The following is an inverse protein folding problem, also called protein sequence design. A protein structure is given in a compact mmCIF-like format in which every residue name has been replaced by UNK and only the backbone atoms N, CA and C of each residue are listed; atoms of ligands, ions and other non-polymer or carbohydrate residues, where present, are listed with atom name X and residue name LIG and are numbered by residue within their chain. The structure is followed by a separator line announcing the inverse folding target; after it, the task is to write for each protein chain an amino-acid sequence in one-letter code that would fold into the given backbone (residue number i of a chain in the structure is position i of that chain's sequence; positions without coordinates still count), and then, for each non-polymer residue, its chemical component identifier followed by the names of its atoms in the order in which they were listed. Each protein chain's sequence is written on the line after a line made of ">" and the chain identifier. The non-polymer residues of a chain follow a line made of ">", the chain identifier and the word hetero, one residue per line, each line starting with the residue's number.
data_IF_209611774028
#
_entry.id   IF_209611774028
#
_cell.length_a   1.000
_cell.length_b   1.000
_cell.length_c   1.000
_cell.angle_alpha   90.00
_cell.angle_beta   90.00
_cell.angle_gamma   90.00
#
_symmetry.space_group_name_H-M   'P 1'
#
loop_
_entity.id
_entity.type
_entity.pdbx_description
1 polymer ?
#
# COMPACT_ATOMS: atom_id res chain seq x y z
N UNK A 1 -4.97 -24.86 -16.45
CA UNK A 1 -4.97 -24.99 -14.36
C UNK A 1 -3.78 -24.84 -13.93
N UNK A 2 -3.26 -23.43 -13.72
CA UNK A 2 -2.29 -23.34 -12.72
C UNK A 2 -2.33 -23.90 -11.32
N UNK A 3 -1.47 -25.06 -11.09
CA UNK A 3 -1.21 -25.70 -9.90
C UNK A 3 -0.55 -23.95 -8.93
N UNK A 4 -0.88 -23.31 -9.08
CA UNK A 4 -0.55 -22.09 -7.95
C UNK A 4 -1.09 -21.43 -7.47
N UNK A 5 -1.25 -20.54 -6.05
CA UNK A 5 -2.31 -19.88 -5.81
C UNK A 5 -1.38 -18.72 -5.52
N UNK A 6 -2.26 -17.45 -6.13
CA UNK A 6 -2.14 -15.99 -6.49
C UNK A 6 -3.10 -15.14 -5.85
N UNK A 7 -2.75 -14.01 -5.50
CA UNK A 7 -3.33 -13.04 -5.35
C UNK A 7 -4.07 -12.22 -6.81
N UNK A 8 -5.22 -12.12 -7.09
CA UNK A 8 -5.70 -11.00 -8.08
C UNK A 8 -5.21 -9.69 -7.34
N UNK A 9 -4.99 -8.99 -8.36
CA UNK A 9 -3.78 -7.41 -7.49
C UNK A 9 -4.65 -6.94 -9.27
N UNK A 10 -4.79 -5.09 -8.48
CA UNK A 10 -5.22 -4.41 -9.52
C UNK A 10 -3.75 -2.38 -8.76
N UNK A 11 -3.73 -2.50 -10.29
CA UNK A 11 -2.28 -1.41 -10.37
C UNK A 11 -2.94 -0.23 -9.71
N UNK A 12 -1.87 0.62 -9.09
CA UNK A 12 -2.36 1.72 -8.07
C UNK A 12 -1.65 2.76 -8.70
N UNK A 13 -2.50 3.98 -9.15
CA UNK A 13 -1.43 5.12 -9.41
C UNK A 13 -0.55 5.14 -10.63
N UNK A 14 0.66 5.86 -11.34
CA UNK A 14 1.30 6.25 -12.06
C UNK A 14 2.60 5.71 -11.72
N UNK A 15 2.24 4.39 -12.04
CA UNK A 15 4.06 3.11 -11.72
C UNK A 15 3.96 2.51 -13.29
N UNK A 16 5.69 2.36 -13.40
CA UNK A 16 5.72 1.81 -14.23
C UNK A 16 5.98 0.35 -14.16
N UNK A 17 5.02 -0.46 -14.60
CA UNK A 17 4.46 -1.87 -14.51
C UNK A 17 5.62 -2.39 -14.07
N UNK A 18 6.70 -2.78 -15.14
CA UNK A 18 7.52 -3.62 -15.98
C UNK A 18 8.62 -3.56 -14.43
N UNK A 19 8.96 -2.48 -13.32
CA UNK A 19 9.24 -2.69 -12.77
C UNK A 19 9.17 -3.64 -11.49
N UNK A 20 8.09 -4.05 -11.68
CA UNK A 20 7.32 -4.73 -9.86
C UNK A 20 7.60 -6.24 -10.56
N UNK A 21 7.81 -6.70 -11.92
CA UNK A 21 8.16 -7.99 -11.99
C UNK A 21 9.71 -8.53 -11.64
N UNK A 22 9.93 -9.62 -11.03
CA UNK A 22 10.50 -10.25 -10.84
C UNK A 22 11.51 -9.57 -9.47
N UNK A 23 11.10 -8.56 -9.01
CA UNK A 23 11.29 -8.20 -7.73
C UNK A 23 10.54 -8.78 -6.30
N UNK A 24 11.36 -9.11 -5.27
CA UNK A 24 10.76 -9.77 -4.39
C UNK A 24 9.69 -8.70 -3.70
N UNK A 25 8.61 -9.37 -3.17
CA UNK A 25 7.44 -7.75 -3.07
C UNK A 25 7.23 -8.53 -1.51
N UNK A 26 6.53 -6.92 -0.97
CA UNK A 26 6.17 -7.29 0.40
C UNK A 26 4.40 -7.23 0.41
N UNK A 27 3.57 -7.68 1.58
CA UNK A 27 2.32 -7.51 2.04
C UNK A 27 2.01 -6.70 3.08
N UNK A 28 1.37 -5.19 2.95
CA UNK A 28 1.18 -4.21 3.94
C UNK A 28 -0.03 -3.88 4.02
N UNK A 29 -0.24 -3.77 5.12
CA UNK A 29 -2.41 -3.41 5.13
C UNK A 29 -2.90 -3.70 6.11
N UNK A 30 -4.21 -3.64 6.00
CA UNK A 30 -5.29 -4.09 7.32
C UNK A 30 -6.54 -5.24 6.64
N UNK A 31 -7.02 -5.69 7.20
CA UNK A 31 -8.00 -6.73 7.54
C UNK A 31 -8.95 -6.31 8.59
N UNK A 32 -10.19 -5.56 7.96
CA UNK A 32 -11.19 -5.54 9.03
C UNK A 32 -12.30 -6.32 9.34
N UNK A 33 -12.17 -7.45 10.05
CA UNK A 33 -13.07 -8.79 10.65
C UNK A 33 -14.64 -8.10 10.56
N UNK A 34 -15.24 -9.06 10.18
CA UNK A 34 -17.06 -9.05 11.02
C UNK A 34 -17.20 -8.47 12.23
N UNK A 35 -16.59 -9.16 13.16
CA UNK A 35 -16.50 -8.60 14.54
C UNK A 35 -15.76 -7.28 14.99
N UNK A 36 -15.25 -6.51 13.99
CA UNK A 36 -14.46 -5.79 14.23
C UNK A 36 -13.19 -5.40 15.02
N UNK A 37 -12.44 -6.89 14.68
CA UNK A 37 -11.05 -6.75 14.84
C UNK A 37 -10.19 -6.11 13.64
N UNK A 38 -9.17 -5.67 13.52
CA UNK A 38 -8.55 -5.21 12.82
C UNK A 38 -7.09 -6.09 12.62
N UNK A 39 -6.72 -6.87 11.95
CA UNK A 39 -5.64 -7.51 11.74
C UNK A 39 -4.63 -6.63 11.01
N UNK A 40 -3.66 -6.63 11.36
CA UNK A 40 -2.35 -5.80 10.56
C UNK A 40 -1.32 -6.82 9.74
N UNK A 41 -1.29 -6.60 8.89
CA UNK A 41 -0.40 -7.48 7.39
C UNK A 41 0.78 -6.78 7.64
N UNK A 42 2.03 -6.97 7.56
CA UNK A 42 2.86 -6.82 7.12
C UNK A 42 4.03 -8.06 7.18
N UNK A 43 4.35 -8.55 5.92
CA UNK A 43 4.93 -9.45 5.68
C UNK A 43 5.85 -9.20 4.37
N UNK A 44 7.08 -9.58 4.66
CA UNK A 44 8.12 -9.79 3.72
C UNK A 44 9.22 -8.36 3.64
N UNK A 45 9.59 -8.10 5.00
CA UNK A 45 10.37 -6.93 5.33
C UNK A 45 11.39 -7.39 5.88
N UNK A 46 11.38 -7.91 6.92
CA UNK A 46 11.82 -9.03 7.97
C UNK A 46 12.94 -10.17 7.77
N UNK A 47 14.01 -9.79 8.25
CA UNK A 47 14.69 -11.60 8.02
C UNK A 47 13.99 -12.91 8.67
N UNK A 48 13.73 -13.08 7.51
CA UNK A 48 12.93 -14.66 7.80
C UNK A 48 11.78 -14.65 7.68
N UNK A 49 11.10 -13.55 6.80
CA UNK A 49 10.01 -13.46 6.17
C UNK A 49 10.13 -14.11 4.92
N UNK A 50 8.46 -14.52 4.71
CA UNK A 50 8.90 -15.31 2.97
C UNK A 50 8.36 -13.78 2.19
N UNK A 51 9.24 -13.72 0.90
CA UNK A 51 8.37 -12.49 0.07
C UNK A 51 7.67 -13.51 -1.11
N UNK A 52 7.19 -12.50 -1.69
CA UNK A 52 6.27 -12.52 -2.79
C UNK A 52 6.73 -12.07 -4.29
N UNK A 53 6.15 -12.37 -5.36
CA UNK A 53 6.33 -12.00 -6.40
C UNK A 53 5.40 -12.19 -7.88
N UNK A 54 5.71 -11.77 -8.66
CA UNK A 54 4.74 -10.86 -10.03
C UNK A 54 6.20 -12.21 -11.11
N UNK A 55 6.11 -13.10 -11.86
CA UNK A 55 6.55 -13.90 -12.41
C UNK A 55 6.87 -13.55 -13.50
N UNK A 56 7.83 -13.66 -14.31
CA UNK A 56 7.70 -12.68 -16.36
C UNK A 56 8.36 -14.00 -17.14
N UNK A 57 7.86 -13.88 -18.67
CA UNK A 57 8.77 -14.57 -18.91
C UNK A 57 10.10 -14.56 -19.12
N UNK A 58 10.51 -15.71 -19.09
CA UNK A 58 11.69 -16.29 -19.87
C UNK A 58 12.45 -15.69 -21.17
N UNK A 59 13.50 -15.14 -21.58
CA UNK A 59 13.89 -14.99 -23.25
C UNK A 59 13.29 -15.77 -23.85
N UNK A 60 13.59 -17.11 -23.85
CA UNK A 60 13.17 -17.66 -24.66
C UNK A 60 11.65 -17.44 -25.40
N UNK A 61 10.75 -17.45 -24.07
CA UNK A 61 9.66 -17.26 -24.87
C UNK A 61 9.21 -15.77 -24.75
N UNK A 62 9.73 -14.70 -24.73
CA UNK A 62 9.74 -13.56 -24.38
C UNK A 62 9.58 -12.67 -25.86
N UNK A 63 9.59 -13.24 -26.82
CA UNK A 63 10.07 -12.64 -28.37
C UNK A 63 8.87 -11.63 -28.54
N UNK A 64 7.16 -12.03 -28.24
CA UNK A 64 6.01 -10.84 -29.07
C UNK A 64 6.31 -9.60 -27.65
N UNK A 65 6.63 -10.45 -26.66
CA UNK A 65 7.10 -9.07 -25.24
C UNK A 65 7.97 -8.47 -25.69
N UNK A 66 9.16 -8.49 -25.90
CA UNK A 66 10.01 -7.65 -26.14
C UNK A 66 9.76 -6.54 -27.67
N UNK A 67 9.07 -6.71 -28.37
CA UNK A 67 8.74 -5.99 -29.43
C UNK A 67 7.48 -5.01 -29.01
N UNK A 68 6.66 -5.40 -27.62
CA UNK A 68 6.38 -4.44 -27.44
C UNK A 68 6.77 -3.25 -26.80
N UNK A 69 6.16 -1.69 -27.04
CA UNK A 69 6.90 -0.47 -26.15
C UNK A 69 6.41 -0.77 -24.52
N UNK A 70 7.69 -0.28 -23.96
CA UNK A 70 7.93 -0.23 -22.37
C UNK A 70 6.60 -0.12 -21.72
N UNK A 71 5.84 1.17 -21.90
CA UNK A 71 4.38 1.15 -21.45
C UNK A 71 3.09 -0.01 -21.71
N UNK A 72 3.45 -0.80 -22.47
CA UNK A 72 2.81 -2.19 -22.69
C UNK A 72 3.27 -3.54 -22.06
N UNK A 73 4.48 -3.46 -22.14
CA UNK A 73 5.33 -4.65 -21.98
C UNK A 73 4.41 -5.55 -20.73
N UNK A 74 4.06 -5.14 -19.66
CA UNK A 74 3.28 -5.29 -18.60
C UNK A 74 2.30 -4.72 -18.76
N UNK A 75 1.24 -5.63 -18.53
CA UNK A 75 -0.32 -5.37 -18.39
C UNK A 75 -1.05 -5.12 -17.25
N UNK A 76 -1.38 -4.52 -16.50
CA UNK A 76 -1.78 -3.91 -15.11
C UNK A 76 -2.54 -5.23 -14.46
N UNK A 77 -3.25 -5.62 -15.85
CA UNK A 77 -4.46 -6.80 -15.20
C UNK A 77 -3.29 -8.26 -14.65
N UNK A 78 -1.68 -8.12 -15.40
CA UNK A 78 -1.19 -9.77 -15.40
C UNK A 78 -0.20 -9.31 -14.16
N UNK A 79 -0.47 -8.48 -13.54
CA UNK A 79 0.83 -8.01 -12.53
C UNK A 79 0.03 -9.04 -10.70
N UNK A 80 -0.45 -10.17 -11.26
CA UNK A 80 -1.20 -11.09 -10.14
C UNK A 80 0.10 -11.97 -9.37
N UNK A 81 0.03 -11.62 -8.42
CA UNK A 81 1.25 -12.16 -7.03
C UNK A 81 1.28 -13.35 -6.73
N UNK A 82 1.94 -14.20 -6.86
CA UNK A 82 2.26 -15.31 -6.54
C UNK A 82 2.63 -15.92 -5.29
N UNK A 83 1.47 -16.62 -4.75
CA UNK A 83 1.65 -16.73 -3.02
C UNK A 83 1.89 -18.16 -2.21
N UNK A 84 1.78 -19.39 -3.77
CA UNK A 84 2.30 -20.92 -3.09
C UNK A 84 1.81 -21.37 -3.86
N UNK A 85 2.59 -22.58 -3.88
CA UNK A 85 2.19 -23.48 -4.89
C UNK A 85 1.85 -25.10 -4.35
N UNK A 86 2.05 -25.32 -2.74
CA UNK A 86 1.88 -26.72 -2.30
C UNK A 86 0.65 -26.82 -2.24
N UNK A 87 0.03 -28.04 -2.65
CA UNK A 87 -1.44 -28.43 -2.35
C UNK A 87 -1.52 -28.92 -0.96
N UNK A 88 -2.70 -28.72 -0.44
CA UNK A 88 -3.06 -28.91 0.86
C UNK A 88 -3.12 -31.06 1.01
N UNK A 89 -2.39 -31.51 1.79
CA UNK A 89 -2.70 -33.05 2.02
C UNK A 89 -4.38 -33.16 2.37
N UNK A 90 -4.59 -33.90 1.64
CA UNK A 90 -6.15 -34.47 1.68
C UNK A 90 -6.40 -35.54 1.19
N UNK A 91 -7.41 -36.21 1.53
CA UNK A 91 -8.23 -37.36 0.88
C UNK A 91 -9.72 -36.38 0.70
N UNK A 92 -10.13 -35.71 0.79
CA UNK A 92 -11.59 -35.13 0.55
C UNK A 92 -11.26 -34.87 -1.04
N UNK A 93 -12.41 -35.21 -1.89
CA UNK A 93 -11.99 -35.39 -3.30
C UNK A 93 -13.05 -33.51 -3.68
N UNK A 94 -13.54 -33.32 -2.33
CA UNK A 94 -14.56 -31.76 -2.84
C UNK A 94 -13.81 -31.10 -2.98
N UNK A 95 -12.09 -30.80 -2.17
CA UNK A 95 -11.27 -29.93 -2.56
C UNK A 95 -10.39 -30.08 -3.82
N UNK A 96 -11.19 -29.01 -4.85
CA UNK A 96 -10.75 -29.11 -6.18
C UNK A 96 -9.49 -28.26 -6.28
N UNK A 97 -9.53 -27.41 -5.12
CA UNK A 97 -7.92 -26.17 -5.38
C UNK A 97 -7.51 -26.09 -4.13
N UNK A 98 -6.45 -27.16 -4.25
CA UNK A 98 -5.50 -28.09 -3.04
C UNK A 98 -4.77 -27.02 -2.65
N UNK A 99 -4.14 -26.08 -3.67
CA UNK A 99 -3.15 -24.83 -3.20
C UNK A 99 -3.77 -23.75 -2.51
N UNK A 100 -4.60 -23.58 -3.16
CA UNK A 100 -5.82 -22.14 -2.78
C UNK A 100 -5.99 -22.55 -1.18
N UNK A 101 -6.24 -24.15 -0.84
CA UNK A 101 -7.02 -24.16 0.35
C UNK A 101 -5.56 -24.33 1.38
N UNK A 102 -4.59 -24.39 1.30
CA UNK A 102 -3.36 -25.09 1.72
C UNK A 102 -3.06 -23.20 2.40
N UNK A 103 -2.95 -22.48 1.27
CA UNK A 103 -2.59 -21.17 1.63
C UNK A 103 -3.65 -20.80 2.60
N UNK A 104 -5.43 -20.40 2.00
CA UNK A 104 -6.04 -20.56 2.93
C UNK A 104 -5.96 -20.65 4.77
N UNK A 105 -5.65 -22.25 4.59
CA UNK A 105 -5.30 -22.92 5.82
C UNK A 105 -3.95 -21.98 6.74
N UNK A 106 -2.85 -21.68 6.21
CA UNK A 106 -1.69 -21.00 6.56
C UNK A 106 -2.08 -19.47 7.02
N UNK A 107 -2.90 -19.25 6.17
CA UNK A 107 -3.43 -17.60 6.93
C UNK A 107 -4.08 -17.79 8.21
N UNK A 108 -5.44 -18.76 7.99
CA UNK A 108 -6.03 -18.85 9.38
C UNK A 108 -5.52 -19.22 10.37
N UNK A 109 -4.50 -19.77 10.45
CA UNK A 109 -3.52 -20.76 11.07
C UNK A 109 -2.89 -19.24 11.90
N UNK A 110 -2.52 -18.08 11.22
CA UNK A 110 -1.59 -17.34 10.97
C UNK A 110 -2.04 -16.03 12.06
N UNK A 111 -3.11 -15.96 11.01
CA UNK A 111 -3.37 -14.34 10.97
C UNK A 111 -4.77 -14.50 11.28
N UNK A 112 -5.96 -15.44 11.79
CA UNK A 112 -6.83 -16.21 11.90
C UNK A 112 -8.12 -15.57 10.46
N UNK A 113 -7.53 -15.38 9.46
CA UNK A 113 -8.73 -14.65 8.41
C UNK A 113 -8.95 -16.21 7.14
N UNK A 114 -10.36 -15.59 7.37
CA UNK A 114 -11.04 -16.78 5.97
C UNK A 114 -10.87 -15.77 4.97
N UNK A 115 -10.78 -16.54 3.75
CA UNK A 115 -11.52 -16.10 2.64
C UNK A 115 -12.43 -14.84 2.09
N UNK A 116 -13.46 -14.56 3.11
CA UNK A 116 -14.17 -13.74 3.17
C UNK A 116 -13.53 -12.26 4.08
N UNK A 117 -13.15 -12.50 4.42
CA UNK A 117 -12.48 -11.39 4.71
C UNK A 117 -11.48 -10.80 4.23
N UNK A 118 -11.00 -11.10 3.05
CA UNK A 118 -10.67 -10.25 1.71
C UNK A 118 -10.90 -9.36 0.96
N UNK A 119 -12.80 -9.46 1.51
CA UNK A 119 -13.68 -8.30 0.86
C UNK A 119 -13.65 -6.95 1.44
N UNK A 120 -13.17 -7.05 2.75
CA UNK A 120 -12.64 -5.87 3.64
C UNK A 120 -11.36 -5.68 3.59
N UNK A 121 -10.65 -6.05 3.41
CA UNK A 121 -8.59 -6.38 3.01
C UNK A 121 -8.66 -5.05 1.98
N UNK A 122 -7.42 -3.84 2.96
CA UNK A 122 -6.72 -3.15 2.04
C UNK A 122 -5.43 -3.43 2.12
N UNK A 123 -4.80 -4.44 1.13
CA UNK A 123 -3.61 -4.63 1.10
C UNK A 123 -2.76 -4.20 0.08
N UNK A 124 -1.26 -3.71 0.20
CA UNK A 124 -0.68 -2.96 -0.57
C UNK A 124 0.42 -3.83 -1.15
N UNK A 125 1.02 -4.65 -2.18
CA UNK A 125 2.40 -5.13 -2.56
C UNK A 125 3.03 -3.70 -2.84
N UNK A 126 4.11 -4.08 -2.45
CA UNK A 126 5.49 -3.06 -2.24
C UNK A 126 6.61 -3.76 -2.14
N UNK A 127 7.84 -3.36 -2.89
CA UNK A 127 9.30 -3.78 -3.21
C UNK A 127 9.44 -4.26 -1.33
N UNK A 128 10.05 -5.41 -1.24
CA UNK A 128 10.06 -5.99 -0.30
C UNK A 128 11.54 -5.80 0.35
N UNK A 129 12.14 -5.34 1.75
CA UNK A 129 13.19 -5.43 2.12
C UNK A 129 13.33 -3.77 2.73
N UNK A 130 14.47 -3.78 3.51
CA UNK A 130 15.03 -2.07 3.87
C UNK A 130 15.87 -1.20 3.22
N UNK A 131 15.75 -0.15 3.43
CA UNK A 131 16.38 0.82 3.11
C UNK A 131 17.94 0.46 2.94
N UNK A 132 18.80 1.14 2.05
CA UNK A 132 19.82 0.74 2.27
C UNK A 132 21.11 2.05 2.08
N UNK A 133 22.08 2.02 2.23
CA UNK A 133 23.29 2.86 1.73
C UNK A 133 23.55 2.64 0.57
N UNK A 134 23.49 3.80 -0.42
CA UNK A 134 23.57 3.52 -1.91
C UNK A 134 24.93 4.24 -1.89
N UNK A 135 25.68 3.19 -3.49
CA UNK A 135 26.83 4.16 -3.43
C UNK A 135 28.69 3.25 -2.50
N UNK A 136 29.80 3.05 -3.08
CA UNK A 136 30.86 3.16 -2.18
C UNK A 136 31.45 3.57 -1.04
N UNK A 137 30.57 4.73 -0.91
CA UNK A 137 31.17 6.21 -0.40
C UNK A 137 29.83 6.46 0.44
N UNK A 138 28.60 4.95 0.49
CA UNK A 138 27.44 5.32 1.19
C UNK A 138 26.59 6.54 1.17
N UNK A 139 26.98 7.80 0.49
CA UNK A 139 26.82 8.87 0.30
C UNK A 139 24.72 9.44 -0.12
N UNK A 140 24.19 7.99 -0.93
CA UNK A 140 22.87 8.28 -0.94
C UNK A 140 22.22 6.54 -0.57
N UNK A 141 21.07 7.00 -0.52
CA UNK A 141 19.88 5.87 0.11
C UNK A 141 19.11 5.60 -1.13
N UNK A 142 19.30 4.05 -1.21
CA UNK A 142 18.46 3.03 -1.81
C UNK A 142 17.32 2.49 -1.49
N UNK A 143 15.75 3.09 -1.62
CA UNK A 143 14.99 2.48 -0.62
C UNK A 143 13.57 2.72 -2.05
N UNK A 144 12.64 1.93 -1.15
CA UNK A 144 11.33 2.30 -2.01
C UNK A 144 10.70 3.37 -1.58
N UNK A 145 9.35 4.12 -1.92
CA UNK A 145 8.82 5.08 -1.48
C UNK A 145 9.53 6.60 -0.83
N UNK A 146 10.62 7.43 -1.87
CA UNK A 146 11.48 8.54 -1.84
C UNK A 146 9.96 9.24 -2.14
N UNK A 147 9.28 9.29 -3.30
CA UNK A 147 8.34 10.09 -3.66
C UNK A 147 7.34 8.86 -2.64
N UNK A 148 6.82 10.04 -1.62
CA UNK A 148 6.54 11.23 -1.55
C UNK A 148 7.28 11.52 -0.13
N UNK A 149 8.46 10.93 0.35
CA UNK A 149 8.84 11.08 1.81
C UNK A 149 9.79 11.77 1.80
N UNK A 150 10.31 12.36 0.41
CA UNK A 150 11.39 13.63 -0.17
C UNK A 150 10.76 14.82 0.34
N UNK A 151 9.23 15.00 0.13
CA UNK A 151 8.45 16.01 0.55
C UNK A 151 7.78 16.02 1.84
N UNK A 152 7.16 14.82 2.18
CA UNK A 152 6.57 14.57 3.05
C UNK A 152 7.39 15.16 4.76
N UNK A 153 8.98 14.32 4.66
CA UNK A 153 10.15 14.67 5.74
C UNK A 153 10.28 15.97 5.85
N UNK A 154 10.36 17.20 5.12
CA UNK A 154 11.20 18.14 4.98
C UNK A 154 9.73 18.80 5.98
N UNK A 155 8.44 18.56 5.22
CA UNK A 155 7.05 19.64 5.89
C UNK A 155 7.03 19.23 7.32
N UNK A 156 7.48 17.98 7.63
CA UNK A 156 7.06 17.38 9.33
C UNK A 156 7.86 18.02 9.79
N UNK A 157 9.36 18.20 9.45
CA UNK A 157 10.27 18.84 10.12
C UNK A 157 10.00 20.17 10.30
N UNK A 158 10.17 20.81 9.39
CA UNK A 158 9.27 22.29 9.11
C UNK A 158 8.32 22.79 10.55
N UNK A 159 7.26 22.13 10.18
CA UNK A 159 6.32 22.64 11.23
C UNK A 159 7.22 22.11 13.06
N UNK A 160 7.91 20.99 12.91
CA UNK A 160 8.65 20.55 14.47
C UNK A 160 9.47 22.05 14.79
N UNK A 161 10.18 22.43 13.95
CA UNK A 161 11.11 23.43 14.12
C UNK A 161 10.95 25.02 14.72
N UNK A 162 9.57 25.18 14.39
CA UNK A 162 8.15 26.39 14.37
C UNK A 162 8.00 26.67 15.48
N UNK A 163 8.71 27.88 16.12
CA UNK A 163 8.32 28.24 17.43
C UNK A 163 7.63 28.94 17.37
N UNK A 164 6.95 29.11 18.55
CA UNK A 164 5.46 30.19 18.88
C UNK A 164 5.09 30.57 17.84
N UNK A 165 4.53 30.31 16.73
CA UNK A 165 3.88 30.39 15.58
C UNK A 165 2.63 31.15 15.77
N UNK A 166 2.44 32.47 15.23
CA UNK A 166 1.46 33.40 15.51
C UNK A 166 0.48 33.42 14.78
N UNK A 167 0.06 32.34 13.79
CA UNK A 167 -0.59 31.43 13.24
C UNK A 167 -1.07 29.85 13.51
N UNK A 168 -1.83 29.33 13.78
CA UNK A 168 -1.77 27.98 13.77
C UNK A 168 -1.55 27.18 12.28
N UNK A 169 -0.44 26.72 12.27
CA UNK A 169 0.39 25.81 11.50
C UNK A 169 -0.12 24.44 11.44
N UNK A 170 -0.40 23.69 10.38
CA UNK A 170 -0.85 22.15 10.54
C UNK A 170 0.31 21.76 9.24
N UNK A 171 1.02 20.55 9.56
CA UNK A 171 1.46 19.15 8.78
C UNK A 171 0.10 18.39 8.10
N UNK A 172 0.11 18.25 7.00
CA UNK A 172 -1.15 17.32 6.48
C UNK A 172 -0.68 16.55 5.63
N UNK A 173 -0.39 15.16 6.10
CA UNK A 173 0.35 14.24 5.31
C UNK A 173 -0.88 13.20 5.04
N UNK A 174 -0.99 13.13 3.78
CA UNK A 174 -2.60 12.47 3.37
C UNK A 174 -2.30 11.18 2.09
N UNK A 175 -3.07 10.43 2.11
CA UNK A 175 -2.97 9.30 1.14
C UNK A 175 -3.91 9.31 0.06
N UNK A 176 -3.46 8.45 -1.07
CA UNK A 176 -4.55 8.64 -2.43
C UNK A 176 -4.12 9.51 -3.40
N UNK A 177 -3.02 10.42 -3.22
CA UNK A 177 -2.53 11.62 -4.00
C UNK A 177 -2.58 11.05 -5.44
N UNK A 178 -1.50 10.18 -5.95
CA UNK A 178 -1.40 9.01 -7.13
C UNK A 178 -2.64 9.04 -7.96
N UNK A 179 -4.16 8.77 -6.85
CA UNK A 179 -5.30 8.73 -7.93
C UNK A 179 -6.04 9.62 -7.84
N UNK A 180 -5.55 10.87 -7.73
CA UNK A 180 -6.45 12.02 -7.28
C UNK A 180 -7.12 12.13 -6.29
N UNK A 181 -6.30 11.79 -5.09
CA UNK A 181 -6.71 12.25 -3.59
C UNK A 181 -8.11 11.61 -3.48
N UNK A 182 -8.95 10.70 -4.23
CA UNK A 182 -9.68 9.55 -3.60
C UNK A 182 -9.71 8.72 -2.56
N UNK A 183 -10.66 8.65 -2.21
CA UNK A 183 -10.82 7.80 -0.59
C UNK A 183 -11.21 8.90 0.50
N UNK A 184 -11.37 7.73 1.42
CA UNK A 184 -12.04 8.51 3.28
C UNK A 184 -10.88 9.16 3.44
N UNK A 185 -10.07 9.43 3.11
CA UNK A 185 -8.64 9.86 4.45
C UNK A 185 -8.10 11.14 3.10
N UNK A 186 -8.17 10.46 1.66
CA UNK A 186 -7.37 11.32 0.80
C UNK A 186 -7.95 13.20 0.90
N UNK A 187 -7.43 14.25 0.13
CA UNK A 187 -8.59 15.43 0.41
C UNK A 187 -9.01 15.74 -0.56
N UNK A 188 -9.53 15.09 -1.40
CA UNK A 188 -10.80 15.36 -1.88
C UNK A 188 -12.11 14.95 -0.57
N UNK A 189 -12.18 14.13 0.41
CA UNK A 189 -12.81 14.34 1.51
C UNK A 189 -12.70 15.28 2.33
N UNK A 190 -13.84 14.93 3.45
CA UNK A 190 -14.20 16.06 4.47
C UNK A 190 -13.29 15.93 5.98
N UNK A 191 -12.00 15.00 5.56
CA UNK A 191 -11.75 14.34 6.97
C UNK A 191 -10.87 15.97 7.40
N UNK A 192 -10.12 16.26 6.30
CA UNK A 192 -9.42 17.79 7.42
C UNK A 192 -10.74 18.30 7.50
N UNK A 193 -11.35 18.83 7.08
CA UNK A 193 -12.30 20.16 7.49
C UNK A 193 -13.07 19.42 8.43
N UNK A 194 -13.33 17.96 8.51
CA UNK A 194 -13.58 17.50 9.75
C UNK A 194 -13.19 17.81 11.08
N UNK A 195 -11.85 17.43 10.70
CA UNK A 195 -10.60 17.43 12.12
C UNK A 195 -10.63 19.16 12.16
N UNK A 196 -10.36 19.85 11.32
CA UNK A 196 -10.61 21.29 11.63
C UNK A 196 -11.39 21.42 13.03
N UNK A 197 -12.98 21.31 12.76
CA UNK A 197 -14.00 21.52 13.08
C UNK A 197 -13.70 21.01 14.63
N UNK A 198 -13.72 19.49 14.65
CA UNK A 198 -13.65 19.02 15.81
C UNK A 198 -12.33 20.14 16.50
N UNK A 199 -11.59 20.17 16.35
CA UNK A 199 -10.05 21.15 16.80
C UNK A 199 -10.88 22.36 17.52
N UNK A 200 -11.92 23.14 16.40
CA UNK A 200 -12.08 23.98 16.86
C UNK A 200 -13.36 24.18 18.02
N UNK A 201 -13.55 23.19 17.92
CA UNK A 201 -14.61 22.61 19.00
C UNK A 201 -14.16 22.34 20.21
N UNK A 202 -13.05 21.39 20.12
CA UNK A 202 -12.29 21.29 21.76
C UNK A 202 -11.90 22.87 22.06
N UNK A 203 -11.70 23.71 21.39
CA UNK A 203 -10.86 24.91 21.69
C UNK A 203 -12.13 26.23 21.96
N UNK A 204 -13.70 25.46 22.25
CA UNK A 204 -14.46 26.55 22.03
C UNK A 204 -14.55 27.44 21.43
N UNK A 205 -14.13 27.36 19.84
CA UNK A 205 -14.11 28.65 19.00
C UNK A 205 -15.05 27.96 17.91
N UNK A 206 -15.89 27.02 17.92
CA UNK A 206 -16.29 26.59 16.55
C UNK A 206 -17.29 27.27 16.25
N UNK A 207 -17.82 27.75 14.91
CA UNK A 207 -19.38 27.54 14.44
C UNK A 207 -19.22 27.53 12.87
N UNK A 208 -20.43 27.03 12.21
CA UNK A 208 -19.80 26.84 10.64
C UNK A 208 -19.20 27.78 10.23
N UNK A 209 -19.78 29.14 10.40
CA UNK A 209 -19.43 30.23 9.82
C UNK A 209 -17.76 30.58 10.26
N UNK A 210 -17.00 30.39 11.34
CA UNK A 210 -15.83 30.29 11.78
C UNK A 210 -15.17 29.26 11.16
N UNK A 211 -15.88 28.68 10.73
CA UNK A 211 -15.03 27.13 10.03
C UNK A 211 -14.55 27.81 8.59
N UNK A 212 -15.84 27.61 7.81
CA UNK A 212 -15.29 28.78 6.87
C UNK A 212 -14.49 29.38 6.59
N UNK A 213 -14.51 30.71 7.82
CA UNK A 213 -13.38 32.03 7.53
C UNK A 213 -12.51 30.95 7.84
N UNK A 214 -11.62 30.57 8.69
CA UNK A 214 -11.06 30.11 9.15
C UNK A 214 -10.21 29.56 7.76
N UNK A 215 -10.66 28.29 6.83
CA UNK A 215 -10.48 28.03 5.57
C UNK A 215 -9.99 28.26 4.61
N UNK A 216 -10.89 29.50 4.64
CA UNK A 216 -11.16 30.58 3.45
C UNK A 216 -9.67 31.72 3.79
N UNK A 217 -9.14 31.55 4.86
CA UNK A 217 -8.25 32.67 5.15
C UNK A 217 -6.74 31.69 5.75
N UNK A 218 -6.88 30.16 5.11
CA UNK A 218 -5.89 29.78 5.39
C UNK A 218 -4.94 29.58 4.25
N UNK A 219 -3.66 29.55 4.33
CA UNK A 219 -2.43 29.66 2.90
C UNK A 219 -2.22 27.77 3.21
N UNK A 220 -2.23 27.23 1.70
CA UNK A 220 -1.51 26.17 1.45
C UNK A 220 -0.02 26.35 0.92
N UNK A 221 1.09 25.89 1.30
CA UNK A 221 2.32 25.79 0.89
C UNK A 221 2.72 24.32 -0.15
#
# INVERSE_FOLDING_TARGET
>A
KTDFAILDTHNYGGIKKYHLVTLPLALHGVIAKKDGTVVKVNVGDKPGDPVFGVSDLLIHLSGEQLEKKAAKVIEGENLDLLIGSIPMQTEDEKVKEKVKANIMNLLSKEYGIEEEDFLSAEIEVVPAGEAKDYGFDRSMIMGYGHDDRVCAYPSFEAMLVSENPEITSVCLLVDKEEIGSVGASGMQSRFFENTVAEVMAAAGSYSELALRRALANSKVL
#
